data_IF_580856482508
#
_entry.id   IF_580856482508
#
_cell.length_a   1.000
_cell.length_b   1.000
_cell.length_c   1.000
_cell.angle_alpha   90.00
_cell.angle_beta   90.00
_cell.angle_gamma   90.00
#
_symmetry.space_group_name_H-M   'P 1'
#
loop_
_entity.id
_entity.type
_entity.pdbx_description
1 polymer ?
#
# COMPACT_ATOMS: atom_id res chain seq x y z
N UNK A 1 38.33 41.67 50.85
CA UNK A 1 36.99 41.65 50.16
C UNK A 1 37.29 41.13 49.11
N UNK A 2 36.83 40.06 48.39
CA UNK A 2 36.87 38.54 47.70
C UNK A 2 36.13 39.13 46.70
N UNK A 3 36.21 39.43 45.45
CA UNK A 3 35.37 39.92 44.48
C UNK A 3 35.19 38.02 43.63
N UNK A 4 33.85 37.37 43.89
CA UNK A 4 34.33 36.02 42.98
C UNK A 4 33.27 36.98 41.70
N UNK A 5 34.31 36.35 40.36
CA UNK A 5 33.72 36.61 39.02
C UNK A 5 33.11 35.22 38.72
N UNK A 6 31.70 35.00 38.82
CA UNK A 6 30.92 34.09 37.87
C UNK A 6 31.40 33.53 36.49
N UNK A 7 32.19 33.04 36.23
CA UNK A 7 32.08 32.79 34.47
C UNK A 7 31.44 32.37 34.32
N UNK A 8 30.36 33.21 33.33
CA UNK A 8 29.30 32.15 32.85
C UNK A 8 29.82 31.37 31.40
N UNK A 9 30.08 30.15 31.62
CA UNK A 9 30.42 28.98 30.41
C UNK A 9 28.73 29.02 29.84
N UNK A 10 28.62 29.22 28.79
CA UNK A 10 27.80 29.55 27.35
C UNK A 10 28.18 28.08 26.99
N UNK A 11 27.23 27.35 27.22
CA UNK A 11 27.29 26.03 27.07
C UNK A 11 27.10 26.11 25.17
N UNK A 12 27.95 26.39 24.18
CA UNK A 12 27.13 26.20 22.82
C UNK A 12 26.74 24.57 22.74
N UNK A 13 25.45 24.22 22.72
CA UNK A 13 24.66 23.03 21.79
C UNK A 13 24.45 23.09 20.70
N UNK A 14 26.29 22.57 20.49
CA UNK A 14 26.36 21.95 19.01
C UNK A 14 25.01 21.36 18.87
N UNK A 15 24.02 21.22 17.93
CA UNK A 15 23.07 20.80 16.73
C UNK A 15 23.98 20.48 15.96
N UNK A 16 24.63 18.86 16.63
CA UNK A 16 25.01 17.99 15.18
C UNK A 16 23.96 18.02 14.07
N UNK A 17 23.77 18.37 13.39
CA UNK A 17 23.33 18.43 11.99
C UNK A 17 23.33 16.71 12.21
N UNK A 18 22.79 15.56 11.67
CA UNK A 18 22.84 14.42 12.24
C UNK A 18 22.55 13.83 10.60
N UNK A 19 23.47 14.21 9.59
CA UNK A 19 23.24 13.85 7.85
C UNK A 19 24.08 12.56 8.05
N UNK A 20 23.86 11.74 6.96
CA UNK A 20 24.11 10.34 6.35
C UNK A 20 23.24 9.25 7.06
N UNK A 21 24.02 7.95 6.61
CA UNK A 21 23.37 6.93 7.42
C UNK A 21 23.38 6.67 8.46
N UNK A 22 22.75 6.44 9.18
CA UNK A 22 22.34 6.16 10.48
C UNK A 22 22.18 4.63 10.83
N UNK A 23 22.71 3.66 11.13
CA UNK A 23 22.35 2.18 11.38
C UNK A 23 22.06 1.69 12.81
N UNK A 24 20.77 1.12 12.78
CA UNK A 24 20.27 0.61 14.07
C UNK A 24 20.40 -1.11 14.21
N UNK A 25 20.38 -1.61 15.20
CA UNK A 25 20.85 -2.90 15.58
C UNK A 25 19.84 -3.52 16.54
N UNK A 26 19.51 -4.81 16.05
CA UNK A 26 18.62 -5.76 16.77
C UNK A 26 19.70 -6.51 17.89
N UNK A 27 19.14 -6.84 18.85
CA UNK A 27 20.03 -7.58 20.02
C UNK A 27 21.01 -8.65 20.25
N UNK A 28 20.53 -9.46 18.75
CA UNK A 28 21.42 -10.26 18.08
C UNK A 28 23.00 -9.38 17.17
N UNK A 29 22.76 -8.76 17.20
CA UNK A 29 23.95 -8.33 16.45
C UNK A 29 23.94 -7.24 14.70
N UNK A 30 22.24 -8.08 14.27
CA UNK A 30 22.13 -7.92 13.10
C UNK A 30 21.52 -5.90 12.77
N UNK A 31 21.82 -5.94 11.42
CA UNK A 31 21.15 -4.66 11.20
C UNK A 31 19.65 -4.53 11.22
N UNK A 32 18.82 -3.78 11.79
CA UNK A 32 18.05 -3.89 11.80
C UNK A 32 17.21 -2.86 10.87
N UNK A 33 18.06 -1.59 10.81
CA UNK A 33 17.81 -0.56 9.71
C UNK A 33 19.20 0.16 9.62
N UNK A 34 18.92 0.81 8.39
CA UNK A 34 19.73 2.20 7.24
C UNK A 34 18.82 3.01 7.03
N UNK A 35 19.18 4.38 7.68
CA UNK A 35 18.49 5.25 7.40
C UNK A 35 19.12 6.39 7.25
N UNK A 36 18.88 7.02 6.18
CA UNK A 36 19.27 8.12 5.33
C UNK A 36 19.08 9.50 5.80
N UNK A 37 19.86 10.58 6.28
CA UNK A 37 18.89 11.33 6.70
C UNK A 37 19.75 12.93 6.63
N UNK A 38 18.91 13.66 6.29
CA UNK A 38 19.95 15.22 6.01
C UNK A 38 18.85 16.46 6.41
N UNK A 39 19.62 17.31 6.90
CA UNK A 39 18.95 18.70 7.95
C UNK A 39 18.20 17.72 9.07
N UNK A 40 18.66 16.81 9.76
CA UNK A 40 17.96 16.03 10.25
C UNK A 40 16.74 15.41 10.33
N UNK A 41 16.59 15.18 9.04
CA UNK A 41 15.26 14.79 8.20
C UNK A 41 15.23 13.26 7.66
N UNK A 42 14.86 12.26 7.49
CA UNK A 42 14.67 11.65 6.39
C UNK A 42 15.13 11.92 4.84
N UNK A 43 15.71 11.63 4.32
CA UNK A 43 16.31 11.82 2.52
C UNK A 43 17.28 10.87 1.90
N UNK A 44 16.38 10.28 0.98
CA UNK A 44 17.03 9.53 0.19
C UNK A 44 16.50 7.95 0.39
N UNK A 45 17.35 7.10 0.33
CA UNK A 45 16.81 5.79 0.45
C UNK A 45 17.47 4.96 1.66
N UNK A 46 16.09 4.76 2.27
CA UNK A 46 15.76 4.15 3.78
C UNK A 46 15.75 3.02 3.32
N UNK A 47 16.38 1.61 4.58
CA UNK A 47 16.11 0.35 4.21
C UNK A 47 16.29 -0.25 5.23
N UNK A 48 14.90 -1.48 5.62
CA UNK A 48 14.82 -2.55 7.30
C UNK A 48 14.63 -3.89 6.79
N UNK A 49 15.25 -4.17 8.07
CA UNK A 49 15.45 -5.46 7.47
C UNK A 49 14.52 -6.85 8.67
N UNK A 50 14.50 -7.63 8.51
CA UNK A 50 14.26 -8.72 9.20
C UNK A 50 15.07 -9.18 10.44
N UNK A 51 14.63 -9.92 11.80
CA UNK A 51 15.11 -11.06 12.40
C UNK A 51 16.36 -11.46 12.04
N UNK A 52 16.42 -11.87 10.60
CA UNK A 52 16.99 -12.76 10.22
C UNK A 52 18.02 -12.05 9.17
N UNK A 53 17.91 -10.60 9.08
CA UNK A 53 19.13 -9.44 8.59
C UNK A 53 18.28 -9.42 6.76
N UNK A 54 17.30 -10.43 6.70
CA UNK A 54 16.89 -10.45 5.21
C UNK A 54 16.23 -8.58 4.90
N UNK A 55 16.37 -8.19 3.87
CA UNK A 55 15.08 -7.10 3.26
C UNK A 55 14.03 -7.32 3.80
N UNK A 56 12.94 -6.51 3.95
CA UNK A 56 11.95 -6.47 4.75
C UNK A 56 11.17 -5.34 3.84
N UNK A 57 12.15 -4.12 3.73
CA UNK A 57 11.25 -2.81 3.32
C UNK A 57 12.52 -1.80 2.83
N UNK A 58 12.09 -1.34 1.72
CA UNK A 58 13.29 0.08 1.27
C UNK A 58 12.16 1.08 0.73
N UNK A 59 12.68 2.03 1.08
CA UNK A 59 11.72 3.53 0.32
C UNK A 59 11.95 4.54 0.46
N UNK A 60 11.97 5.01 -0.29
CA UNK A 60 12.77 6.81 -0.85
C UNK A 60 11.64 7.75 -0.17
N UNK A 61 12.78 8.85 0.68
CA UNK A 61 12.30 9.81 1.86
C UNK A 61 12.40 10.93 0.65
N UNK A 62 11.98 12.11 0.90
CA UNK A 62 11.91 13.66 1.31
C UNK A 62 11.31 14.58 2.12
N UNK A 63 12.62 14.95 2.78
CA UNK A 63 11.94 15.39 4.50
C UNK A 63 10.97 15.03 5.58
N UNK A 64 11.10 13.44 5.33
CA UNK A 64 10.47 12.49 6.39
C UNK A 64 9.34 11.85 5.44
N UNK A 65 8.74 12.59 4.21
CA UNK A 65 7.87 12.43 3.34
C UNK A 65 8.17 10.95 2.66
N UNK A 66 7.35 9.82 1.95
CA UNK A 66 7.58 8.99 1.24
C UNK A 66 7.67 10.01 -0.03
N UNK A 67 8.75 9.46 -1.20
CA UNK A 67 8.82 10.29 -2.59
C UNK A 67 9.52 9.57 -3.15
N UNK A 68 9.30 8.19 -4.05
CA UNK A 68 9.59 7.79 -5.26
C UNK A 68 9.37 6.36 -4.36
N UNK A 69 10.16 5.42 -5.04
CA UNK A 69 9.71 3.46 -5.33
C UNK A 69 9.72 3.36 -3.14
N UNK A 70 8.96 2.84 -2.77
CA UNK A 70 8.48 1.86 -1.65
C UNK A 70 8.65 0.11 -2.32
N UNK A 71 9.29 -0.35 -1.77
CA UNK A 71 9.15 -2.03 -1.74
C UNK A 71 9.23 -2.59 -0.34
N UNK A 72 8.45 -3.95 -0.40
CA UNK A 72 8.67 -5.02 0.75
C UNK A 72 8.95 -6.08 -0.07
N UNK A 73 9.13 -6.99 0.73
CA UNK A 73 9.92 -8.44 0.66
C UNK A 73 8.76 -9.20 1.75
N UNK A 74 8.55 -10.38 1.20
CA UNK A 74 8.32 -11.44 1.56
C UNK A 74 9.10 -11.97 2.50
N UNK A 75 8.79 -12.95 3.53
CA UNK A 75 9.54 -13.99 4.83
C UNK A 75 10.88 -14.75 4.09
N UNK A 76 10.33 -15.12 2.73
CA UNK A 76 10.86 -15.81 2.07
C UNK A 76 12.25 -15.36 1.32
N UNK A 77 12.29 -13.80 1.26
CA UNK A 77 13.28 -13.16 0.17
C UNK A 77 12.36 -12.42 -1.17
N UNK A 78 11.49 -12.98 -1.64
CA UNK A 78 10.74 -12.83 -3.02
C UNK A 78 10.19 -11.44 -2.44
N UNK A 79 9.94 -10.93 -3.52
CA UNK A 79 9.00 -9.39 -3.79
C UNK A 79 7.69 -9.36 -3.22
N UNK A 80 7.29 -8.38 -2.40
CA UNK A 80 6.02 -9.02 -1.74
C UNK A 80 5.43 -7.13 -2.45
N UNK A 81 5.34 -6.02 -2.42
CA UNK A 81 5.05 -5.10 -3.10
C UNK A 81 5.88 -4.30 -3.88
N UNK A 82 5.36 -3.48 -4.93
CA UNK A 82 6.47 -2.50 -5.32
C UNK A 82 5.95 -1.18 -5.62
N UNK A 83 5.48 -0.20 -4.78
CA UNK A 83 4.48 0.79 -5.00
C UNK A 83 5.45 2.38 -5.31
N UNK A 84 4.90 3.94 -5.79
CA UNK A 84 5.75 4.58 -6.37
C UNK A 84 4.52 5.57 -5.37
N UNK A 85 5.08 6.30 -5.07
CA UNK A 85 5.20 7.81 -3.99
C UNK A 85 5.21 9.27 -4.82
N UNK A 86 4.59 9.75 -4.50
CA UNK A 86 4.75 11.82 -4.75
C UNK A 86 4.54 12.32 -3.55
N UNK A 87 5.00 13.05 -3.04
CA UNK A 87 4.79 13.54 -1.99
C UNK A 87 4.15 13.25 -1.03
N UNK A 88 3.91 11.78 -0.92
CA UNK A 88 3.06 10.85 0.07
C UNK A 88 1.95 10.24 -0.06
N UNK A 89 1.73 10.52 -1.24
CA UNK A 89 0.49 9.84 -1.98
C UNK A 89 1.40 9.06 -2.86
N UNK A 90 0.55 7.82 -2.75
CA UNK A 90 0.56 6.82 -3.92
C UNK A 90 0.47 7.84 -5.22
N UNK A 91 1.67 7.55 -6.44
CA UNK A 91 1.43 8.44 -7.57
C UNK A 91 2.22 7.33 -8.65
N UNK A 92 1.61 6.82 -10.10
CA UNK A 92 2.47 6.14 -10.45
C UNK A 92 1.93 4.65 -10.28
N UNK A 93 2.55 3.45 -10.97
CA UNK A 93 2.49 1.99 -10.74
C UNK A 93 2.52 1.39 -9.89
N UNK A 94 1.77 0.18 -9.33
CA UNK A 94 1.27 -0.54 -7.61
C UNK A 94 1.89 -1.98 -8.73
N UNK A 95 2.73 -2.71 -7.98
CA UNK A 95 2.11 -4.69 -8.34
C UNK A 95 2.76 -5.16 -6.75
N UNK A 96 2.06 -6.06 -6.64
CA UNK A 96 1.92 -6.88 -5.42
C UNK A 96 2.02 -8.65 -5.96
N UNK A 97 2.87 -9.03 -5.07
CA UNK A 97 2.95 -10.14 -5.52
C UNK A 97 2.81 -11.27 -4.50
N UNK A 98 2.28 -12.45 -4.62
CA UNK A 98 2.34 -13.99 -3.81
C UNK A 98 3.32 -14.23 -3.34
N UNK A 99 3.84 -14.99 -2.56
CA UNK A 99 4.70 -15.57 -1.77
C UNK A 99 5.61 -16.52 -2.72
N UNK A 100 4.65 -17.33 -3.56
CA UNK A 100 4.97 -17.78 -4.51
C UNK A 100 6.34 -17.31 -5.73
N UNK A 101 5.51 -15.93 -5.66
CA UNK A 101 6.28 -15.41 -6.39
C UNK A 101 5.35 -14.37 -8.04
N UNK A 102 4.94 -15.48 -7.74
CA UNK A 102 3.32 -14.95 -8.69
C UNK A 102 2.71 -13.87 -8.43
N UNK A 103 2.45 -12.98 -9.49
CA UNK A 103 1.57 -11.41 -9.65
C UNK A 103 0.22 -11.77 -8.57
N UNK A 104 0.00 -11.19 -7.90
CA UNK A 104 -1.54 -11.17 -7.03
C UNK A 104 -2.01 -10.05 -8.10
N UNK A 105 -1.25 -8.82 -8.07
CA UNK A 105 -2.23 -7.00 -8.46
C UNK A 105 -1.27 -6.30 -9.28
N UNK A 106 -1.91 -5.69 -10.17
CA UNK A 106 -0.85 -4.59 -10.68
C UNK A 106 -2.35 -3.40 -10.94
N UNK A 107 -1.86 -2.06 -10.93
CA UNK A 107 -2.66 -0.85 -11.12
C UNK A 107 -1.59 0.26 -11.63
N UNK A 108 -2.57 1.43 -11.05
CA UNK A 108 -1.69 2.10 -11.23
C UNK A 108 -2.76 3.45 -10.52
N UNK A 109 -2.23 4.59 -9.47
CA UNK A 109 -2.99 5.69 -9.05
C UNK A 109 -1.90 6.82 -9.81
N UNK A 110 -3.38 7.80 -9.18
CA UNK A 110 -3.12 9.69 -9.73
C UNK A 110 -3.33 9.99 -9.06
N UNK A 111 -2.43 10.81 -7.83
CA UNK A 111 -2.58 11.51 -6.75
C UNK A 111 -3.13 10.72 -5.34
N UNK A 112 -3.18 9.17 -5.37
CA UNK A 112 -3.74 8.77 -4.13
C UNK A 112 -5.45 8.06 -4.52
N UNK A 113 -5.50 8.33 -5.89
CA UNK A 113 -6.60 7.75 -6.46
C UNK A 113 -6.58 6.68 -7.29
N UNK A 114 -7.17 5.85 -7.64
CA UNK A 114 -7.35 4.47 -8.61
C UNK A 114 -7.62 4.73 -9.52
N UNK A 115 -6.77 4.79 -10.64
CA UNK A 115 -6.37 4.89 -12.08
C UNK A 115 -6.20 4.28 -13.07
N UNK A 116 -6.65 4.23 -14.12
CA UNK A 116 -6.04 3.27 -15.29
C UNK A 116 -6.64 2.20 -15.35
N UNK A 117 -6.40 1.19 -15.88
CA UNK A 117 -6.55 -0.55 -15.68
C UNK A 117 -5.77 -1.04 -14.35
N UNK A 118 -6.98 -1.95 -13.94
CA UNK A 118 -6.45 -3.23 -12.56
C UNK A 118 -6.10 -4.60 -12.98
N UNK A 119 -5.70 -5.39 -12.72
CA UNK A 119 -5.65 -6.32 -12.56
C UNK A 119 -5.37 -7.34 -11.21
N UNK A 120 -6.20 -8.38 -11.19
CA UNK A 120 -6.13 -8.94 -10.00
C UNK A 120 -5.81 -10.57 -10.30
N UNK A 121 -5.39 -11.21 -9.92
CA UNK A 121 -4.64 -12.85 -10.25
C UNK A 121 -4.81 -13.51 -9.07
N UNK A 122 -5.00 -14.71 -9.53
CA UNK A 122 -4.82 -16.04 -8.36
C UNK A 122 -3.73 -16.14 -8.06
N UNK A 123 -3.08 -17.37 -7.60
CA UNK A 123 -1.78 -17.74 -6.98
C UNK A 123 -1.20 -18.70 -8.56
N UNK A 124 -2.82 -19.25 -9.20
CA UNK A 124 -2.36 -20.16 -10.38
C UNK A 124 -1.81 -19.30 -11.32
N UNK A 125 -1.77 -17.80 -11.60
CA UNK A 125 -1.64 -16.84 -12.47
C UNK A 125 -3.47 -16.66 -13.25
N UNK A 126 -4.32 -17.54 -13.24
CA UNK A 126 -5.58 -16.73 -13.90
C UNK A 126 -6.32 -15.22 -13.01
N UNK A 127 -6.99 -14.97 -14.38
CA UNK A 127 -7.24 -13.92 -13.64
C UNK A 127 -8.71 -13.97 -12.68
N UNK A 128 -8.47 -13.16 -11.53
CA UNK A 128 -9.41 -12.76 -10.35
C UNK A 128 -10.29 -11.68 -10.88
N UNK A 129 -10.00 -10.90 -11.36
CA UNK A 129 -10.54 -9.35 -11.25
C UNK A 129 -9.66 -8.57 -12.65
N UNK A 130 -10.68 -7.57 -13.08
CA UNK A 130 -9.68 -6.49 -13.81
C UNK A 130 -11.00 -5.60 -13.65
N UNK A 131 -11.15 -4.08 -13.51
CA UNK A 131 -11.17 -2.93 -13.54
C UNK A 131 -10.68 -1.91 -14.43
N UNK A 132 -11.17 -0.67 -14.65
CA UNK A 132 -11.04 0.42 -15.31
C UNK A 132 -11.43 1.44 -14.29
N UNK A 133 -10.38 2.50 -13.87
CA UNK A 133 -10.56 3.38 -12.78
C UNK A 133 -10.34 4.83 -13.36
N UNK A 134 -11.20 5.73 -13.33
CA UNK A 134 -10.53 7.27 -13.55
C UNK A 134 -10.73 7.86 -12.25
N UNK A 135 -9.90 8.63 -11.95
CA UNK A 135 -9.75 9.12 -10.94
C UNK A 135 -10.88 8.36 -9.39
N UNK A 136 -10.09 7.12 -9.17
CA UNK A 136 -10.88 6.65 -7.94
C UNK A 136 -12.57 6.06 -8.38
N UNK A 137 -12.61 6.59 -9.96
CA UNK A 137 -14.52 5.74 -9.80
C UNK A 137 -14.27 5.19 -11.57
N UNK A 138 -15.30 3.81 -11.21
CA UNK A 138 -14.79 2.63 -11.95
C UNK A 138 -16.05 1.51 -11.49
N UNK A 139 -15.94 0.88 -12.03
CA UNK A 139 -16.12 -1.13 -11.66
C UNK A 139 -15.21 -2.01 -12.03
N UNK A 140 -15.37 -2.50 -10.94
CA UNK A 140 -14.30 -4.12 -10.87
C UNK A 140 -14.90 -5.22 -10.62
N UNK A 141 -15.17 -6.16 -11.51
CA UNK A 141 -15.18 -7.26 -12.14
C UNK A 141 -14.36 -8.43 -11.59
N UNK A 142 -14.74 -9.36 -10.75
CA UNK A 142 -14.11 -10.47 -10.52
C UNK A 142 -14.61 -11.59 -10.95
N UNK A 143 -14.16 -12.84 -11.06
CA UNK A 143 -14.10 -14.18 -11.99
C UNK A 143 -13.37 -15.18 -10.82
N UNK A 144 -14.59 -16.64 -11.02
CA UNK A 144 -13.50 -17.26 -10.27
C UNK A 144 -12.76 -17.70 -11.00
N UNK A 145 -11.95 -18.88 -10.27
CA UNK A 145 -10.63 -19.80 -10.78
C UNK A 145 -10.81 -20.17 -12.52
N UNK A 146 -12.20 -20.78 -11.84
CA UNK A 146 -12.78 -21.55 -13.60
C UNK A 146 -13.54 -20.21 -14.66
N UNK A 147 -13.41 -18.94 -14.65
CA UNK A 147 -13.42 -17.98 -15.74
C UNK A 147 -15.15 -17.17 -15.44
N UNK A 148 -16.07 -17.86 -14.95
CA UNK A 148 -17.26 -17.12 -14.84
C UNK A 148 -16.97 -15.90 -14.39
N UNK A 149 -17.83 -15.22 -14.36
CA UNK A 149 -17.87 -13.55 -13.50
C UNK A 149 -18.85 -14.23 -12.52
N UNK A 150 -18.48 -13.35 -11.19
CA UNK A 150 -18.72 -14.01 -9.31
C UNK A 150 -18.95 -12.49 -8.95
N UNK A 151 -18.70 -11.68 -9.53
CA UNK A 151 -18.74 -9.94 -8.64
C UNK A 151 -18.91 -8.82 -9.36
N UNK A 152 -19.66 -7.97 -9.30
CA UNK A 152 -19.75 -6.74 -10.42
C UNK A 152 -19.47 -5.60 -8.55
N UNK A 153 -18.51 -4.64 -8.58
CA UNK A 153 -18.53 -3.90 -7.55
C UNK A 153 -17.95 -2.34 -8.17
N UNK A 154 -19.08 -1.15 -7.70
CA UNK A 154 -18.62 -0.17 -8.56
C UNK A 154 -18.01 1.04 -7.27
N UNK A 155 -17.21 1.55 -7.92
CA UNK A 155 -16.51 2.08 -6.88
C UNK A 155 -16.73 3.89 -7.05
N UNK A 156 -16.42 4.94 -6.22
CA UNK A 156 -16.64 6.47 -6.35
C UNK A 156 -15.55 6.66 -5.16
N UNK A 157 -14.57 7.25 -6.18
CA UNK A 157 -13.59 8.60 -4.81
C UNK A 157 -12.75 7.09 -3.97
N UNK A 158 -12.38 6.05 -4.90
CA UNK A 158 -11.54 4.98 -4.07
C UNK A 158 -12.74 4.06 -3.22
N UNK A 159 -14.30 4.31 -2.76
CA UNK A 159 -15.03 3.72 -2.06
C UNK A 159 -15.85 3.23 -2.44
N UNK A 160 -16.42 1.61 -2.51
CA UNK A 160 -17.66 1.44 -2.86
C UNK A 160 -19.13 2.08 -2.62
N UNK A 161 -19.63 2.27 -3.97
CA UNK A 161 -20.91 2.64 -4.10
C UNK A 161 -21.99 2.70 -5.14
N UNK A 162 -23.10 2.30 -4.49
CA UNK A 162 -23.92 1.76 -5.18
C UNK A 162 -23.56 0.29 -5.19
N UNK A 163 -24.52 -0.61 -5.88
CA UNK A 163 -25.26 -1.84 -6.01
C UNK A 163 -23.77 -2.95 -6.34
N UNK A 164 -23.15 -3.77 -5.54
CA UNK A 164 -22.43 -4.92 -5.71
C UNK A 164 -23.35 -6.16 -5.57
N UNK A 165 -22.63 -6.65 -7.14
CA UNK A 165 -23.86 -8.09 -6.94
C UNK A 165 -22.90 -9.30 -7.43
N UNK A 166 -23.69 -10.09 -7.11
CA UNK A 166 -23.05 -11.52 -6.74
C UNK A 166 -24.03 -12.43 -7.85
N UNK A 167 -23.29 -13.67 -8.57
CA UNK A 167 -23.48 -14.11 -9.37
C UNK A 167 -23.09 -15.75 -9.57
N UNK A 168 -24.30 -16.45 -9.52
CA UNK A 168 -23.96 -17.67 -10.04
C UNK A 168 -22.72 -18.18 -11.39
N UNK A 169 -22.58 -19.60 -11.84
CA UNK A 169 -22.00 -19.82 -12.25
C UNK A 169 -22.72 -20.14 -13.74
N UNK A 170 -24.29 -19.72 -13.66
CA UNK A 170 -25.09 -19.36 -15.19
C UNK A 170 -25.52 -17.96 -15.22
N UNK A 171 -24.95 -17.20 -14.31
CA UNK A 171 -24.96 -15.96 -14.59
C UNK A 171 -25.95 -15.32 -13.81
N UNK A 172 -26.69 -15.78 -12.68
CA UNK A 172 -28.11 -15.45 -12.32
C UNK A 172 -27.66 -14.65 -10.91
N UNK A 173 -28.07 -13.39 -10.47
CA UNK A 173 -27.62 -12.62 -9.53
C UNK A 173 -28.36 -13.56 -8.14
N UNK A 174 -27.65 -13.69 -7.38
CA UNK A 174 -27.73 -14.59 -6.42
C UNK A 174 -27.93 -13.41 -4.98
N UNK A 175 -27.33 -12.48 -5.09
CA UNK A 175 -27.45 -11.34 -4.22
C UNK A 175 -26.64 -10.17 -4.31
N UNK A 176 -26.81 -9.05 -3.93
CA UNK A 176 -26.89 -7.63 -3.81
C UNK A 176 -26.99 -6.81 -2.66
N UNK A 177 -25.44 -6.20 -2.62
CA UNK A 177 -25.49 -4.77 -1.39
C UNK A 177 -25.43 -4.22 -2.06
N UNK A 178 -26.14 -2.89 -0.78
CA UNK A 178 -26.41 -1.67 -1.63
C UNK A 178 -25.11 -1.02 -1.38
N UNK A 179 -24.20 0.06 -1.26
CA UNK A 179 -23.11 1.02 -0.77
C UNK A 179 -23.19 2.23 -0.48
N UNK A 180 -23.37 2.96 0.55
CA UNK A 180 -23.23 4.69 0.30
C UNK A 180 -22.03 4.57 1.25
N UNK A 181 -21.00 5.51 0.36
CA UNK A 181 -19.30 5.48 0.90
C UNK A 181 -18.51 4.70 1.55
N UNK A 182 -18.83 3.55 1.51
CA UNK A 182 -18.31 2.56 1.66
C UNK A 182 -18.77 1.54 2.74
N UNK A 183 -20.05 2.06 3.08
CA UNK A 183 -21.03 1.44 4.03
C UNK A 183 -21.81 0.59 3.78
N UNK A 184 -22.30 -0.38 3.81
CA UNK A 184 -23.90 -1.18 3.06
C UNK A 184 -24.49 -0.37 4.02
N UNK A 185 -25.77 -0.09 3.27
CA UNK A 185 -27.15 0.40 3.72
C UNK A 185 -28.08 -0.69 3.40
N UNK A 186 -27.85 -1.76 2.44
CA UNK A 186 -28.99 -2.99 2.35
C UNK A 186 -28.50 -3.96 1.67
N UNK A 187 -28.79 -5.23 2.36
CA UNK A 187 -28.64 -6.44 1.39
C UNK A 187 -29.64 -7.39 1.24
N UNK A 188 -29.84 -7.94 -0.05
CA UNK A 188 -30.94 -8.63 -0.53
C UNK A 188 -30.01 -9.61 -1.23
N UNK A 189 -30.57 -11.20 -0.45
CA UNK A 189 -30.51 -12.85 -1.33
C UNK A 189 -31.65 -13.18 -2.04
N UNK A 190 -30.83 -13.35 -2.87
CA UNK A 190 -32.24 -14.05 -4.29
C UNK A 190 -33.15 -13.21 -4.92
N UNK A 191 -32.51 -12.05 -5.01
CA UNK A 191 -33.83 -11.19 -5.89
C UNK A 191 -34.81 -11.11 -6.67
N UNK A 192 -34.05 -13.00 -7.53
CA UNK A 192 -35.28 -13.27 -8.39
C UNK A 192 -36.08 -14.25 -7.93
N UNK A 193 -36.44 -14.39 -6.46
CA UNK A 193 -37.50 -15.25 -6.13
C UNK A 193 -38.30 -14.96 -5.48
N UNK A 194 -38.42 -13.17 -5.51
CA UNK A 194 -39.52 -12.45 -4.93
C UNK A 194 -40.85 -12.17 -5.61
N UNK A 195 -40.53 -12.92 -6.75
CA UNK A 195 -41.58 -12.30 -8.26
C UNK A 195 -42.47 -13.87 -8.58
N UNK A 196 -42.83 -14.66 -6.82
CA UNK A 196 -43.88 -15.66 -7.18
C UNK A 196 -45.17 -15.63 -6.38
#
# INVERSE_FOLDING_TARGET
MKKWMLGLVAMLVLVACDDGVKKDYLENGNIKSELRYENGKLNGESVWYTQKGQLAVKGTYKDDVLDGTYTRWHPNGKMASEEHYVNGKLDGEVKKWFDNGQLFQEGQYAEGMMDGQWFIFYPSGALAGKAEYKMGTGKQVCYEESGYKCLEVPYVDNLKQGREIYYNPDGRITKIVEYEKGKVVSEENDPQNEEE
#
